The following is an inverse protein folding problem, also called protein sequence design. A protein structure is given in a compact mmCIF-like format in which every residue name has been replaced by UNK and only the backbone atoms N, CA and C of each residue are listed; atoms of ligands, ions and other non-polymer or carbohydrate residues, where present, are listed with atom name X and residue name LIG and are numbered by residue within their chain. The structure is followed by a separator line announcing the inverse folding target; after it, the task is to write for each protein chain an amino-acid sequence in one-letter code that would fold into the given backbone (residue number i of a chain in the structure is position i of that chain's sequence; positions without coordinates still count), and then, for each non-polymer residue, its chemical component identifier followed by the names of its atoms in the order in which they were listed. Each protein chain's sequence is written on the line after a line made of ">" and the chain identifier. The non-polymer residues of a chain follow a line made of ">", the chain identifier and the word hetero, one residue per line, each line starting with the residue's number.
data_IF_436404381808
#
_entry.id   IF_436404381808
#
_cell.length_a   1.000
_cell.length_b   1.000
_cell.length_c   1.000
_cell.angle_alpha   90.00
_cell.angle_beta   90.00
_cell.angle_gamma   90.00
#
_symmetry.space_group_name_H-M   'P 1'
#
loop_
_entity.id
_entity.type
_entity.pdbx_description
1 polymer ?
#
# COMPACT_ATOMS: atom_id res chain seq x y z
N UNK A 1 -30.04 -6.56 27.71
CA UNK A 1 -29.37 -5.52 28.04
C UNK A 1 -27.87 -5.58 28.25
N UNK A 2 -27.47 -5.31 27.02
CA UNK A 2 -26.14 -5.56 27.32
C UNK A 2 -25.27 -4.53 27.08
N UNK A 3 -24.53 -4.23 28.12
CA UNK A 3 -23.33 -2.92 28.47
C UNK A 3 -22.32 -3.66 28.15
N UNK A 4 -21.77 -4.22 27.02
CA UNK A 4 -20.28 -4.61 27.25
C UNK A 4 -19.47 -2.92 27.03
N UNK A 5 -18.78 -2.60 28.14
CA UNK A 5 -18.20 -1.61 28.52
C UNK A 5 -16.61 -2.27 28.16
N UNK A 6 -16.30 -2.97 26.62
CA UNK A 6 -14.82 -3.41 26.48
C UNK A 6 -14.26 -2.20 26.47
N UNK A 7 -13.66 -2.03 27.24
CA UNK A 7 -12.22 -1.25 26.93
C UNK A 7 -11.67 -1.70 25.50
N UNK A 8 -10.83 -0.70 24.60
CA UNK A 8 -10.46 -0.85 23.20
C UNK A 8 -8.92 -1.74 23.91
N UNK A 9 -8.89 -2.75 23.19
CA UNK A 9 -7.70 -3.65 23.28
C UNK A 9 -6.60 -3.27 22.75
N UNK A 10 -5.40 -2.93 22.63
CA UNK A 10 -4.00 -2.66 22.25
C UNK A 10 -4.01 -2.25 20.91
N UNK A 11 -4.75 -2.75 20.05
CA UNK A 11 -5.37 -2.89 18.52
C UNK A 11 -5.76 -2.22 18.01
N UNK A 12 -6.43 -1.61 19.04
CA UNK A 12 -7.84 -0.58 18.55
C UNK A 12 -7.21 0.84 17.95
N UNK A 13 -7.85 0.80 16.53
CA UNK A 13 -7.43 2.48 15.42
C UNK A 13 -8.52 3.11 16.04
N UNK A 14 -8.34 4.34 16.84
CA UNK A 14 -8.84 5.70 17.21
C UNK A 14 -8.80 6.46 15.94
N UNK A 15 -9.47 7.87 15.66
CA UNK A 15 -9.43 8.79 14.78
C UNK A 15 -8.30 9.37 15.40
N UNK A 16 -7.49 9.47 16.22
CA UNK A 16 -6.13 10.09 16.34
C UNK A 16 -4.97 9.34 15.76
N UNK A 17 -5.01 7.92 16.01
CA UNK A 17 -3.86 7.08 15.64
C UNK A 17 -4.55 7.38 13.96
N UNK A 18 -5.40 7.25 13.58
CA UNK A 18 -5.65 6.77 11.51
C UNK A 18 -5.22 8.29 11.35
N UNK A 19 -5.58 9.85 11.99
CA UNK A 19 -5.80 10.53 11.33
C UNK A 19 -4.29 11.46 11.15
N UNK A 20 -3.01 10.72 12.64
CA UNK A 20 -1.87 10.65 12.36
C UNK A 20 -1.17 10.02 11.20
N UNK A 21 -1.58 8.58 11.06
CA UNK A 21 -1.10 8.10 9.99
C UNK A 21 -1.36 8.45 8.75
N UNK A 22 -2.57 8.88 8.54
CA UNK A 22 -2.94 9.44 7.24
C UNK A 22 -1.85 11.21 6.45
N UNK A 23 -1.34 11.51 8.03
CA UNK A 23 -0.81 12.77 7.89
C UNK A 23 0.43 12.08 7.53
N UNK A 24 1.36 11.44 7.95
CA UNK A 24 2.73 10.34 7.85
C UNK A 24 2.81 9.96 6.86
N UNK A 25 1.52 9.19 6.14
CA UNK A 25 1.55 8.56 4.89
C UNK A 25 1.21 9.59 3.19
N UNK A 26 0.92 10.61 3.51
CA UNK A 26 0.23 11.76 2.73
C UNK A 26 -1.09 10.84 2.36
N UNK A 27 -1.57 10.11 3.08
CA UNK A 27 -2.99 9.59 2.30
C UNK A 27 -4.31 10.63 2.64
N UNK A 28 -5.43 10.48 1.93
CA UNK A 28 -6.23 11.33 1.94
C UNK A 28 -7.87 10.60 2.41
N UNK A 29 -8.12 10.86 2.76
CA UNK A 29 -9.61 10.49 2.97
C UNK A 29 -10.13 9.37 2.72
N UNK A 30 -10.63 10.32 0.95
CA UNK A 30 -11.36 9.22 -0.18
C UNK A 30 -10.14 8.22 -0.59
N UNK A 31 -9.37 8.27 -0.59
CA UNK A 31 -8.27 6.67 -0.89
C UNK A 31 -8.20 5.97 -0.01
N UNK A 32 -8.69 5.87 1.81
CA UNK A 32 -9.40 4.94 2.86
C UNK A 32 -10.61 4.60 2.53
N UNK A 33 -11.54 5.64 2.14
CA UNK A 33 -12.92 5.21 1.49
C UNK A 33 -13.07 4.23 0.08
N UNK A 34 -11.82 4.87 0.00
CA UNK A 34 -11.97 3.39 -1.81
C UNK A 34 -11.31 2.34 -1.36
N UNK A 35 -10.57 2.06 -0.47
CA UNK A 35 -9.61 0.98 -0.10
C UNK A 35 -11.24 -0.03 0.94
N UNK A 36 -12.02 0.71 1.57
CA UNK A 36 -12.51 0.39 2.66
C UNK A 36 -14.01 -0.28 1.63
N UNK A 37 -14.25 0.38 0.19
CA UNK A 37 -15.30 0.30 -0.24
C UNK A 37 -16.57 0.75 0.16
N UNK A 38 -16.48 2.22 0.94
CA UNK A 38 -17.43 2.97 1.47
C UNK A 38 -17.54 4.62 0.75
N UNK A 39 -18.35 5.04 0.70
CA UNK A 39 -18.07 6.74 0.78
C UNK A 39 -17.52 7.51 1.71
N UNK A 40 -16.96 8.83 0.97
CA UNK A 40 -15.67 9.50 1.73
C UNK A 40 -16.87 10.16 3.34
N UNK A 41 -18.00 10.32 2.70
CA UNK A 41 -18.68 11.36 3.80
C UNK A 41 -18.68 10.44 5.34
N UNK A 42 -18.80 8.80 5.17
CA UNK A 42 -18.72 8.09 5.98
C UNK A 42 -17.34 8.09 6.84
N UNK A 43 -15.96 8.05 5.96
CA UNK A 43 -14.88 8.50 7.22
C UNK A 43 -15.00 9.74 7.05
N UNK A 44 -15.43 10.88 7.10
CA UNK A 44 -15.70 12.08 7.54
C UNK A 44 -16.35 11.98 8.79
N UNK A 45 -17.68 11.69 8.91
CA UNK A 45 -18.03 11.35 10.01
C UNK A 45 -17.78 10.67 11.03
N UNK A 46 -16.74 9.24 10.62
CA UNK A 46 -15.78 8.93 11.85
C UNK A 46 -15.03 10.16 12.50
N UNK A 47 -14.16 10.66 11.96
CA UNK A 47 -13.40 11.80 12.20
C UNK A 47 -14.63 12.69 13.62
N UNK A 48 -15.74 13.61 12.37
CA UNK A 48 -16.45 14.41 13.36
C UNK A 48 -17.08 13.94 14.44
N UNK A 49 -17.54 12.97 14.74
CA UNK A 49 -17.79 11.58 15.90
C UNK A 49 -17.04 11.33 16.69
N UNK A 50 -15.31 11.41 16.45
CA UNK A 50 -14.67 10.51 17.00
C UNK A 50 -15.00 9.28 16.80
N UNK A 51 -15.67 8.75 16.50
CA UNK A 51 -15.72 7.32 16.30
C UNK A 51 -15.93 6.38 15.32
N UNK A 52 -14.95 5.23 15.12
CA UNK A 52 -14.85 4.22 13.98
C UNK A 52 -15.12 2.88 14.26
N UNK A 53 -16.26 2.86 13.72
CA UNK A 53 -16.95 1.40 13.43
C UNK A 53 -16.07 0.31 14.14
N UNK A 54 -16.75 -0.94 14.76
CA UNK A 54 -15.88 -2.13 14.91
C UNK A 54 -15.49 -2.80 14.00
N UNK A 55 -16.57 -2.94 12.87
CA UNK A 55 -17.11 -3.86 11.66
C UNK A 55 -15.41 -3.88 10.77
N UNK A 56 -14.88 -2.38 10.90
CA UNK A 56 -13.74 -1.30 9.99
C UNK A 56 -12.62 -1.89 10.59
N UNK A 57 -12.20 -2.05 11.87
CA UNK A 57 -11.37 -2.33 12.85
C UNK A 57 -10.18 -3.22 11.71
N UNK A 58 -10.55 -4.34 12.15
CA UNK A 58 -9.71 -5.61 11.36
C UNK A 58 -9.23 -4.98 10.13
N UNK A 59 -10.03 -4.07 9.16
CA UNK A 59 -9.85 -3.70 7.84
C UNK A 59 -8.50 -2.90 7.76
N UNK A 60 -8.59 -1.48 8.62
CA UNK A 60 -7.97 -0.61 8.84
C UNK A 60 -6.89 -1.02 9.60
N UNK A 61 -6.64 -1.30 10.03
CA UNK A 61 -5.51 -2.16 11.01
C UNK A 61 -4.32 -2.91 9.96
N UNK A 62 -5.15 -3.63 9.15
CA UNK A 62 -4.63 -4.58 7.14
C UNK A 62 -4.10 -3.40 6.93
N UNK A 63 -4.66 -2.35 6.52
CA UNK A 63 -4.31 -1.08 6.12
C UNK A 63 -2.93 -0.22 6.40
N UNK A 64 -3.34 0.01 7.86
CA UNK A 64 -2.24 0.38 8.57
C UNK A 64 -0.79 -0.55 8.99
N UNK A 65 -1.20 -1.73 9.09
CA UNK A 65 0.13 -2.51 9.70
C UNK A 65 0.91 -2.68 8.46
N UNK A 66 0.30 -2.21 7.37
CA UNK A 66 1.48 -2.88 5.97
C UNK A 66 2.26 -1.78 5.71
N UNK A 67 3.53 -1.94 5.94
CA UNK A 67 4.64 -1.41 6.42
C UNK A 67 5.05 -0.90 4.25
N UNK A 68 4.83 0.14 4.04
CA UNK A 68 4.75 0.52 2.07
C UNK A 68 3.92 0.04 1.52
N UNK A 69 3.00 1.41 0.38
CA UNK A 69 2.60 0.55 -0.85
C UNK A 69 2.26 -0.63 -1.19
N UNK A 70 1.23 -1.52 -1.14
CA UNK A 70 1.38 -3.14 -1.80
C UNK A 70 1.99 -2.72 -2.80
N UNK A 71 3.03 -4.00 -3.25
CA UNK A 71 3.80 -3.79 -4.24
C UNK A 71 2.36 -4.11 -5.14
N UNK A 72 1.29 -4.58 -5.03
CA UNK A 72 0.41 -4.53 -5.71
C UNK A 72 -0.35 -2.89 -6.61
N UNK A 73 -0.53 -2.12 -5.99
CA UNK A 73 -0.96 -0.72 -6.01
C UNK A 73 0.30 0.19 -6.87
N UNK A 74 1.46 -0.74 -6.56
CA UNK A 74 2.90 0.28 -6.96
C UNK A 74 3.36 -0.66 -8.57
N UNK A 75 2.40 -1.56 -8.84
CA UNK A 75 2.36 -2.56 -9.99
C UNK A 75 2.18 -1.80 -11.07
N UNK A 76 3.85 -0.78 -11.72
CA UNK A 76 3.13 -0.54 -13.36
C UNK A 76 3.62 -1.09 -14.09
N UNK A 77 2.23 -1.70 -15.21
CA UNK A 77 2.12 -2.66 -16.15
C UNK A 77 3.04 -1.77 -17.09
N UNK A 78 3.98 -1.90 -17.73
CA UNK A 78 4.57 -1.61 -18.67
C UNK A 78 4.56 -2.80 -19.95
N UNK A 79 3.64 -2.01 -21.04
CA UNK A 79 3.72 -3.35 -22.11
C UNK A 79 5.07 -2.76 -23.11
N UNK A 80 5.79 -3.95 -23.09
CA UNK A 80 6.84 -4.15 -24.30
C UNK A 80 7.08 -5.23 -24.95
N UNK A 81 7.54 -4.96 -25.86
CA UNK A 81 8.02 -5.79 -27.47
C UNK A 81 8.05 -6.99 -27.18
N UNK A 82 7.85 -8.01 -28.02
CA UNK A 82 8.21 -9.17 -27.13
C UNK A 82 9.64 -9.74 -27.72
N UNK A 83 10.29 -9.21 -28.73
CA UNK A 83 11.77 -9.16 -29.26
C UNK A 83 12.13 -8.07 -28.17
N UNK A 84 12.06 -7.21 -27.60
CA UNK A 84 12.75 -6.75 -26.76
C UNK A 84 12.64 -7.56 -24.62
N UNK A 85 11.48 -8.41 -24.85
CA UNK A 85 11.74 -9.26 -23.82
C UNK A 85 12.27 -10.67 -23.91
N UNK A 86 12.62 -11.24 -25.13
CA UNK A 86 12.98 -12.38 -26.01
C UNK A 86 15.03 -11.93 -25.73
N UNK A 87 15.23 -10.19 -25.99
CA UNK A 87 16.48 -10.37 -25.78
C UNK A 87 17.03 -10.29 -24.39
N UNK A 88 16.48 -9.52 -23.44
CA UNK A 88 16.78 -9.69 -21.87
C UNK A 88 16.82 -10.58 -21.45
N UNK A 89 15.62 -12.04 -21.83
CA UNK A 89 15.91 -13.17 -21.33
C UNK A 89 17.01 -13.40 -21.94
N UNK A 90 17.54 -13.81 -22.90
CA UNK A 90 18.73 -14.65 -23.43
C UNK A 90 19.85 -13.84 -22.90
N UNK A 91 19.87 -12.05 -22.35
CA UNK A 91 21.28 -12.15 -21.84
C UNK A 91 21.08 -12.24 -20.31
N UNK A 92 19.87 -12.51 -19.67
CA UNK A 92 19.85 -13.02 -18.37
C UNK A 92 20.38 -14.22 -18.23
N UNK A 93 20.30 -14.88 -19.52
CA UNK A 93 20.57 -16.64 -19.18
C UNK A 93 22.30 -16.69 -19.61
N UNK A 94 22.48 -15.63 -20.37
CA UNK A 94 23.91 -15.56 -20.62
C UNK A 94 25.09 -15.46 -19.52
N UNK A 95 24.07 -14.87 -18.78
CA UNK A 95 24.61 -14.30 -17.10
C UNK A 95 24.62 -14.84 -16.25
N UNK A 96 23.42 -15.82 -16.14
CA UNK A 96 23.07 -17.33 -15.00
C UNK A 96 22.55 -16.05 -14.50
N UNK A 97 21.81 -15.25 -14.73
CA UNK A 97 20.81 -14.32 -13.61
C UNK A 97 19.41 -14.94 -14.35
N UNK A 98 18.01 -14.39 -13.08
CA UNK A 98 16.93 -14.50 -13.22
C UNK A 98 17.04 -13.54 -14.47
N UNK A 99 15.62 -13.07 -14.76
CA UNK A 99 15.39 -11.63 -15.79
C UNK A 99 15.45 -10.23 -15.06
N UNK A 100 14.46 -11.13 -14.11
CA UNK A 100 14.78 -9.81 -12.82
C UNK A 100 15.78 -9.18 -12.18
N UNK A 101 16.66 -10.07 -11.52
CA UNK A 101 17.65 -10.03 -11.32
C UNK A 101 19.17 -9.23 -12.10
N UNK A 102 18.42 -9.53 -13.88
CA UNK A 102 19.50 -8.88 -14.75
C UNK A 102 19.05 -7.17 -15.13
N UNK A 103 17.62 -7.26 -15.05
CA UNK A 103 16.80 -5.78 -15.07
C UNK A 103 17.19 -4.90 -14.13
N UNK A 104 17.57 -5.12 -12.21
CA UNK A 104 17.74 -4.46 -11.58
C UNK A 104 19.25 -4.02 -11.59
N UNK A 105 20.02 -5.13 -12.29
CA UNK A 105 21.94 -4.70 -12.38
C UNK A 105 21.99 -3.49 -13.27
N UNK A 106 21.26 -3.64 -14.74
CA UNK A 106 20.66 -2.75 -15.79
C UNK A 106 20.99 -1.43 -15.32
N UNK A 107 19.89 -1.45 -14.71
CA UNK A 107 19.32 0.08 -14.40
C UNK A 107 19.98 0.95 -13.04
N UNK A 108 20.83 -0.09 -11.89
CA UNK A 108 21.91 0.43 -11.56
C UNK A 108 22.55 0.70 -12.09
N UNK A 109 23.58 0.04 -12.89
CA UNK A 109 24.77 0.90 -13.85
C UNK A 109 24.15 1.62 -14.72
N UNK A 110 22.95 1.89 -15.06
CA UNK A 110 22.68 3.11 -16.01
C UNK A 110 22.48 4.35 -15.18
N UNK A 111 21.93 4.15 -13.72
CA UNK A 111 21.64 5.61 -12.87
C UNK A 111 23.29 5.83 -12.12
N UNK A 112 24.11 5.09 -12.32
CA UNK A 112 25.33 5.64 -11.75
C UNK A 112 26.32 5.91 -12.69
N UNK A 113 25.82 5.56 -14.12
CA UNK A 113 26.54 6.18 -15.33
C UNK A 113 26.13 7.81 -15.42
N UNK A 114 24.97 8.16 -14.68
CA UNK A 114 24.19 9.37 -14.88
C UNK A 114 24.20 10.21 -13.63
N UNK A 115 25.09 9.89 -12.83
CA UNK A 115 25.21 10.06 -11.62
C UNK A 115 26.40 11.20 -11.70
#
# INVERSE_FOLDING_TARGET
>A
MFTSNSQPGPDYVDTKKLGQWLHEHSISRAEIAKALGIQTTVVHNWFARQRIPRNVQASLRHLMGKDSPSELESQIAVRMKNSTLNEIARQAVKEGLSVEEWILRAVGEKLEKNA
#
